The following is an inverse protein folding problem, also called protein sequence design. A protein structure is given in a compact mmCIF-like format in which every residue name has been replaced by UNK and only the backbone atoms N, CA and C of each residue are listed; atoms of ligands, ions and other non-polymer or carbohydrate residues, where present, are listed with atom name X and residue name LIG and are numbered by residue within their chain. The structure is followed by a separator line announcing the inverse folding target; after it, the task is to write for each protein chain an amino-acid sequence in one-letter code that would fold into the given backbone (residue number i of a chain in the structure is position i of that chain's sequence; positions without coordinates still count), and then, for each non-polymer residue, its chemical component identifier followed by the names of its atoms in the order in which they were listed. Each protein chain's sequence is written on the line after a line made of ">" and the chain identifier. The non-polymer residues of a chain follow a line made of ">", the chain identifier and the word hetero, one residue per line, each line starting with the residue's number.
data_IF_446467950338
#
_entry.id   IF_446467950338
#
_cell.length_a   1.000
_cell.length_b   1.000
_cell.length_c   1.000
_cell.angle_alpha   90.00
_cell.angle_beta   90.00
_cell.angle_gamma   90.00
#
_symmetry.space_group_name_H-M   'P 1'
#
loop_
_entity.id
_entity.type
_entity.pdbx_description
1 polymer ?
#
# COMPACT_ATOMS: atom_id res chain seq x y z
N UNK A 1 8.41 -14.08 31.59
CA UNK A 1 8.07 -14.11 33.02
C UNK A 1 9.27 -15.57 33.78
N UNK A 2 9.62 -14.92 34.41
CA UNK A 2 10.80 -16.10 35.62
C UNK A 2 10.55 -15.57 36.82
N UNK A 3 10.64 -16.87 37.40
CA UNK A 3 10.03 -17.22 39.11
C UNK A 3 11.89 -16.76 39.11
N UNK A 4 11.76 -15.93 40.40
CA UNK A 4 13.23 -15.08 41.36
C UNK A 4 13.28 -16.36 41.86
N UNK A 5 14.52 -16.11 42.33
CA UNK A 5 15.23 -16.76 43.38
C UNK A 5 14.63 -16.61 45.01
N UNK A 6 13.76 -17.81 45.33
CA UNK A 6 12.80 -17.17 46.41
C UNK A 6 12.54 -18.87 47.17
N UNK A 7 12.57 -18.42 48.59
CA UNK A 7 12.27 -19.64 49.61
C UNK A 7 10.51 -19.97 49.16
N UNK A 8 9.95 -21.14 49.09
CA UNK A 8 8.68 -20.87 48.86
C UNK A 8 8.22 -21.19 50.40
N UNK A 9 7.41 -20.09 50.63
CA UNK A 9 6.45 -19.85 52.55
C UNK A 9 5.22 -20.10 52.07
N UNK A 10 4.59 -20.81 52.75
CA UNK A 10 3.12 -21.23 52.56
C UNK A 10 2.62 -21.78 51.00
N UNK A 11 3.04 -22.56 50.37
CA UNK A 11 3.10 -23.24 49.19
C UNK A 11 3.29 -21.94 48.13
N UNK A 12 3.04 -20.76 48.23
CA UNK A 12 3.17 -19.91 47.35
C UNK A 12 4.78 -19.83 46.43
N UNK A 13 4.23 -19.64 45.12
CA UNK A 13 5.46 -19.51 44.14
C UNK A 13 5.10 -17.75 43.79
N UNK A 14 6.36 -16.48 43.90
CA UNK A 14 6.36 -15.79 43.32
C UNK A 14 6.79 -15.66 41.91
N UNK A 15 5.81 -15.61 41.02
CA UNK A 15 6.24 -15.37 39.01
C UNK A 15 6.33 -13.42 38.97
N UNK A 16 7.45 -13.14 38.41
CA UNK A 16 7.78 -12.08 37.50
C UNK A 16 7.32 -11.99 36.71
N UNK A 17 6.88 -11.09 36.28
CA UNK A 17 6.30 -10.39 34.74
C UNK A 17 7.26 -10.27 34.19
N UNK A 18 7.99 -9.35 33.73
CA UNK A 18 8.60 -8.28 32.76
C UNK A 18 7.64 -7.96 31.37
N UNK A 19 7.10 -7.00 31.26
CA UNK A 19 6.59 -6.83 30.10
C UNK A 19 7.78 -6.23 29.31
N UNK A 20 8.09 -6.30 27.78
CA UNK A 20 8.70 -5.91 27.04
C UNK A 20 8.64 -4.14 26.60
N UNK A 21 9.30 -3.38 26.73
CA UNK A 21 8.63 -1.83 26.15
C UNK A 21 8.99 -1.22 24.68
N UNK A 22 8.80 -1.01 24.19
CA UNK A 22 9.58 -0.41 22.67
C UNK A 22 10.81 0.35 22.81
N UNK A 23 11.79 0.26 22.57
CA UNK A 23 13.01 0.35 22.69
C UNK A 23 13.67 1.72 21.66
N UNK A 24 14.38 1.05 21.00
CA UNK A 24 14.68 2.21 19.28
C UNK A 24 14.13 1.42 18.04
N UNK A 25 13.90 2.36 17.24
CA UNK A 25 13.20 1.44 16.03
C UNK A 25 14.60 1.85 14.75
N UNK A 26 14.77 1.13 14.37
CA UNK A 26 15.92 1.08 13.59
C UNK A 26 15.64 0.73 11.88
N UNK A 27 15.95 1.44 10.76
CA UNK A 27 15.76 1.38 9.53
C UNK A 27 16.98 0.58 8.91
N UNK A 28 16.47 -0.24 8.21
CA UNK A 28 17.37 -0.71 7.12
C UNK A 28 16.95 -0.85 5.84
N UNK A 29 18.11 -1.36 4.72
CA UNK A 29 17.73 -1.30 3.45
C UNK A 29 16.55 -0.39 2.63
N UNK A 30 16.33 0.96 3.07
CA UNK A 30 15.04 1.53 2.37
C UNK A 30 15.74 2.66 1.78
N UNK A 31 15.94 2.97 0.65
CA UNK A 31 16.01 3.81 -0.27
C UNK A 31 15.12 4.96 -0.95
N UNK A 32 13.79 4.12 -1.10
CA UNK A 32 12.85 4.83 -2.28
C UNK A 32 11.49 5.21 -1.32
N UNK A 33 11.47 4.58 -0.28
CA UNK A 33 10.67 4.51 0.29
C UNK A 33 11.15 5.60 2.15
N UNK A 34 11.04 7.06 2.43
CA UNK A 34 11.53 7.55 3.34
C UNK A 34 11.22 7.18 4.76
N UNK A 35 12.19 6.76 5.66
CA UNK A 35 12.05 6.16 6.87
C UNK A 35 11.29 7.03 7.68
N UNK A 36 11.19 8.27 7.49
CA UNK A 36 10.09 9.19 7.73
C UNK A 36 8.55 8.83 8.00
N UNK A 37 8.62 8.84 6.76
CA UNK A 37 7.09 7.97 5.92
C UNK A 37 6.59 6.97 6.38
N UNK A 38 7.67 6.21 6.68
CA UNK A 38 7.40 4.38 7.05
C UNK A 38 7.05 4.68 8.42
N UNK A 39 7.72 5.08 9.19
CA UNK A 39 7.40 5.62 10.54
C UNK A 39 6.25 6.24 11.22
N UNK A 40 5.74 6.84 10.23
CA UNK A 40 4.48 7.86 10.39
C UNK A 40 2.91 6.27 10.97
N UNK A 41 3.71 5.22 10.14
CA UNK A 41 2.35 4.23 9.52
C UNK A 41 2.75 2.88 10.82
N UNK A 42 3.41 3.50 11.67
CA UNK A 42 3.99 2.63 13.13
C UNK A 42 3.07 3.06 14.21
N UNK A 43 2.36 2.52 14.70
CA UNK A 43 1.75 3.19 16.06
C UNK A 43 2.49 2.82 17.51
N UNK A 44 3.25 2.10 17.60
CA UNK A 44 3.90 1.48 18.57
C UNK A 44 4.88 2.78 18.94
N UNK A 45 5.04 3.55 20.28
CA UNK A 45 5.87 4.32 20.45
C UNK A 45 7.01 3.84 20.89
N UNK A 46 8.06 4.63 21.23
CA UNK A 46 9.14 4.65 22.17
C UNK A 46 8.52 4.31 23.75
N UNK A 47 9.33 3.42 24.42
CA UNK A 47 9.16 3.13 26.10
C UNK A 47 7.24 2.98 25.70
N UNK A 48 6.54 2.61 25.30
CA UNK A 48 5.06 1.89 25.26
C UNK A 48 5.23 0.51 25.13
N UNK A 49 4.30 -0.15 25.96
CA UNK A 49 4.30 -1.91 25.99
C UNK A 49 4.32 -2.33 24.67
N UNK A 50 5.22 -3.18 24.00
CA UNK A 50 5.33 -3.53 22.56
C UNK A 50 4.06 -4.66 22.43
N UNK A 51 3.12 -4.31 22.00
CA UNK A 51 2.16 -4.78 21.10
C UNK A 51 2.50 -5.80 20.25
N UNK A 52 2.98 -6.96 20.12
CA UNK A 52 3.23 -7.90 18.58
C UNK A 52 1.90 -7.53 17.58
N UNK A 53 1.05 -7.38 18.04
CA UNK A 53 -0.35 -7.77 17.24
C UNK A 53 -0.28 -6.53 16.34
N UNK A 54 -0.15 -5.43 17.16
CA UNK A 54 -0.27 -4.12 16.75
C UNK A 54 1.23 -3.94 15.97
N UNK A 55 2.00 -4.36 16.12
CA UNK A 55 3.37 -4.20 15.14
C UNK A 55 2.86 -5.20 13.77
N UNK A 56 2.52 -6.06 13.78
CA UNK A 56 2.44 -6.61 12.89
C UNK A 56 1.36 -6.18 11.48
N UNK A 57 0.05 -5.85 12.50
CA UNK A 57 -0.89 -5.02 11.87
C UNK A 57 -0.15 -3.91 10.81
N UNK A 58 0.76 -2.94 11.44
CA UNK A 58 1.62 -1.64 10.93
C UNK A 58 2.56 -2.40 9.84
N UNK A 59 2.99 -3.86 9.96
CA UNK A 59 3.88 -4.38 8.50
C UNK A 59 2.93 -4.75 7.73
N UNK A 60 1.84 -5.19 7.69
CA UNK A 60 0.54 -5.47 7.13
C UNK A 60 0.11 -4.51 5.92
N UNK A 61 0.02 -3.30 6.69
CA UNK A 61 -0.07 -2.01 5.76
C UNK A 61 0.49 -1.46 5.34
N UNK A 62 1.73 -1.70 5.22
CA UNK A 62 3.26 -1.27 4.57
C UNK A 62 3.84 -2.39 3.55
N UNK A 63 3.07 -3.48 3.71
CA UNK A 63 3.56 -4.39 2.64
C UNK A 63 2.52 -4.71 1.81
N UNK A 64 1.21 -4.11 1.76
CA UNK A 64 0.11 -3.60 0.59
C UNK A 64 1.17 -3.23 -0.34
N UNK A 65 1.84 -2.19 0.27
CA UNK A 65 2.77 -1.16 -1.38
C UNK A 65 3.43 -2.29 -1.80
N UNK A 66 3.09 -2.57 -3.41
CA UNK A 66 3.61 -3.77 -3.97
C UNK A 66 5.34 -3.56 -4.48
N UNK A 67 5.76 -2.31 -4.28
CA UNK A 67 6.85 -1.87 -4.42
C UNK A 67 7.93 -2.20 -2.95
N UNK A 68 6.95 -2.38 -1.96
CA UNK A 68 7.83 -2.18 -0.63
C UNK A 68 7.50 -3.61 0.45
N UNK A 69 8.46 -4.31 0.76
CA UNK A 69 8.15 -5.17 1.48
C UNK A 69 9.25 -5.18 2.74
N UNK A 70 8.65 -4.75 4.28
CA UNK A 70 9.56 -4.94 5.49
C UNK A 70 9.41 -6.07 6.21
N UNK A 71 9.89 -6.06 6.92
CA UNK A 71 10.38 -6.82 7.68
C UNK A 71 10.59 -6.57 8.73
N UNK A 72 10.34 -7.20 10.30
CA UNK A 72 10.39 -6.68 11.40
C UNK A 72 11.45 -7.48 12.19
N UNK A 73 12.40 -7.19 12.81
CA UNK A 73 13.63 -8.04 13.72
C UNK A 73 13.55 -7.73 15.33
N UNK A 74 13.00 -8.33 16.02
CA UNK A 74 12.75 -7.77 17.35
C UNK A 74 14.31 -8.39 18.30
N UNK A 75 15.01 -7.46 18.83
CA UNK A 75 16.27 -7.72 19.72
C UNK A 75 15.68 -6.98 21.12
N UNK A 76 17.26 -7.24 21.96
CA UNK A 76 16.76 -7.24 22.83
C UNK A 76 17.37 -5.94 22.30
N UNK A 77 16.98 -4.74 23.86
CA UNK A 77 17.30 -3.37 23.76
C UNK A 77 18.57 -2.61 24.96
N UNK A 78 18.89 -1.61 24.52
CA UNK A 78 19.76 -0.81 25.37
C UNK A 78 19.67 -0.73 26.70
N UNK A 79 18.65 -0.39 27.14
CA UNK A 79 17.77 -0.16 28.17
C UNK A 79 17.49 -1.47 28.84
N UNK A 80 17.52 -1.78 29.51
CA UNK A 80 16.89 -2.97 30.79
C UNK A 80 15.08 -3.11 30.23
N UNK A 81 14.41 -4.23 30.04
CA UNK A 81 13.06 -4.42 30.05
C UNK A 81 12.97 -3.47 28.38
N UNK A 82 13.60 -3.29 27.78
CA UNK A 82 13.08 -3.17 25.97
C UNK A 82 13.65 -3.74 25.10
N UNK A 83 12.88 -3.65 24.01
CA UNK A 83 13.08 -4.05 22.97
C UNK A 83 13.49 -3.42 21.50
N UNK A 84 14.59 -3.50 20.97
CA UNK A 84 14.84 -2.67 19.84
C UNK A 84 14.02 -3.34 18.59
N UNK A 85 13.53 -2.49 17.40
CA UNK A 85 12.72 -2.95 16.68
C UNK A 85 14.01 -2.54 15.24
N UNK A 86 14.56 -3.30 14.64
CA UNK A 86 14.84 -3.50 13.45
C UNK A 86 14.21 -3.77 11.91
N UNK A 87 13.70 -2.31 11.65
CA UNK A 87 12.86 -2.89 9.68
C UNK A 87 13.73 -3.04 8.82
N UNK A 88 13.90 -3.77 8.48
CA UNK A 88 14.12 -4.43 7.15
C UNK A 88 13.80 -4.34 5.51
N UNK A 89 13.72 -3.55 5.07
CA UNK A 89 13.14 -2.62 3.90
C UNK A 89 13.60 -3.46 2.62
N UNK A 90 13.27 -4.26 1.60
CA UNK A 90 13.25 -4.88 1.02
C UNK A 90 12.23 -3.78 -0.48
N UNK A 91 13.30 -2.83 -1.42
CA UNK A 91 12.14 -2.20 -2.26
C UNK A 91 12.66 -2.66 -3.78
N UNK A 92 11.61 -2.20 -4.26
CA UNK A 92 11.39 -2.47 -5.55
C UNK A 92 11.81 -0.48 -6.47
N UNK A 93 11.93 -0.45 -7.33
CA UNK A 93 11.73 0.83 -8.08
C UNK A 93 10.06 1.33 -8.44
N UNK A 94 9.41 2.60 -7.48
CA UNK A 94 8.49 2.71 -7.40
C UNK A 94 7.72 3.23 -8.70
N UNK A 95 8.12 3.52 -9.51
CA UNK A 95 7.51 3.76 -11.10
C UNK A 95 7.56 2.56 -12.36
N UNK A 96 6.73 2.28 -13.03
CA UNK A 96 6.12 1.15 -13.60
C UNK A 96 5.97 1.83 -14.87
N UNK A 97 6.09 1.03 -16.28
CA UNK A 97 5.46 1.83 -17.51
C UNK A 97 5.29 0.67 -17.95
N UNK A 98 4.30 -0.03 -18.91
CA UNK A 98 3.60 -1.10 -19.62
C UNK A 98 2.69 -0.52 -20.78
N UNK A 99 2.57 -1.81 -21.44
CA UNK A 99 1.70 -2.02 -22.38
C UNK A 99 1.20 -2.90 -22.76
N UNK A 100 -0.01 -3.36 -23.08
CA UNK A 100 -1.25 -3.66 -23.68
C UNK A 100 -1.81 -3.96 -24.66
N UNK A 101 -1.84 -5.02 -24.98
CA UNK A 101 -3.04 -5.00 -26.02
C UNK A 101 -3.94 -6.00 -26.00
N UNK A 102 -5.30 -5.66 -26.26
CA UNK A 102 -6.58 -7.12 -26.23
C UNK A 102 -7.06 -6.95 -27.76
N UNK A 103 -8.24 -7.79 -27.73
CA UNK A 103 -8.90 -7.71 -28.59
C UNK A 103 -10.73 -7.33 -28.68
N UNK A 104 -10.62 -6.98 -27.70
CA UNK A 104 -12.03 -6.95 -26.89
C UNK A 104 -12.60 -5.74 -27.39
N UNK A 105 -12.22 -5.21 -28.77
CA UNK A 105 -13.39 -4.13 -28.98
C UNK A 105 -14.13 -4.40 -29.66
N UNK A 106 -14.97 -4.00 -29.75
CA UNK A 106 -16.55 -4.06 -31.15
C UNK A 106 -15.89 -4.06 -32.79
N UNK A 107 -16.86 -4.69 -33.05
CA UNK A 107 -16.77 -4.28 -34.64
C UNK A 107 -16.45 -2.89 -35.09
N UNK A 108 -17.40 -2.10 -34.67
CA UNK A 108 -17.96 -0.73 -34.93
C UNK A 108 -16.74 0.27 -34.52
N UNK A 109 -15.90 -0.03 -33.34
CA UNK A 109 -15.12 1.00 -32.98
C UNK A 109 -13.55 0.36 -32.87
N UNK A 110 -13.59 -0.87 -33.51
CA UNK A 110 -11.82 -1.19 -33.56
C UNK A 110 -11.58 -2.60 -33.00
N UNK A 111 -11.43 -3.45 -33.05
CA UNK A 111 -11.31 -5.03 -32.59
C UNK A 111 -9.90 -4.68 -31.30
N UNK A 112 -9.04 -4.88 -32.24
CA UNK A 112 -7.63 -4.64 -31.24
C UNK A 112 -7.55 -3.29 -30.82
N UNK A 113 -7.68 -3.16 -29.37
CA UNK A 113 -7.02 -2.09 -28.47
C UNK A 113 -5.65 -2.24 -27.89
N UNK A 114 -4.58 -1.44 -28.49
CA UNK A 114 -3.62 -1.23 -27.68
C UNK A 114 -3.67 -0.31 -26.19
N UNK A 115 -3.43 -0.23 -25.64
CA UNK A 115 -2.91 0.54 -24.18
C UNK A 115 -1.77 0.79 -23.58
N UNK A 116 -1.09 2.16 -23.22
CA UNK A 116 0.04 2.49 -22.35
C UNK A 116 -0.56 2.53 -20.94
N UNK A 117 0.32 1.89 -20.28
CA UNK A 117 0.03 2.88 -18.70
C UNK A 117 1.55 3.01 -18.33
N UNK A 118 1.78 4.08 -17.39
CA UNK A 118 2.71 4.53 -16.29
C UNK A 118 1.88 4.00 -15.10
N UNK A 119 2.67 3.83 -13.96
CA UNK A 119 1.45 4.04 -12.37
C UNK A 119 3.21 3.98 -11.91
N UNK A 120 2.91 5.11 -10.67
CA UNK A 120 3.76 4.80 -9.25
C UNK A 120 3.42 4.23 -8.19
N UNK A 121 3.69 3.89 -6.93
CA UNK A 121 3.21 3.49 -5.94
C UNK A 121 3.87 4.09 -4.73
N UNK A 122 4.84 5.12 -4.92
CA UNK A 122 5.06 6.50 -4.12
C UNK A 122 5.70 7.66 -4.74
N UNK A 123 4.65 8.16 -5.95
CA UNK A 123 4.68 9.07 -6.69
C UNK A 123 5.46 10.35 -6.10
N UNK A 124 5.03 11.05 -4.60
CA UNK A 124 5.37 12.16 -4.52
C UNK A 124 6.16 11.64 -2.73
N UNK A 125 6.56 10.76 -2.86
CA UNK A 125 7.09 10.07 -1.41
C UNK A 125 6.71 9.71 -0.45
N UNK A 126 5.34 10.15 -0.40
CA UNK A 126 3.95 9.89 0.62
C UNK A 126 3.26 8.22 0.59
N UNK A 127 3.58 7.10 0.19
CA UNK A 127 3.10 6.12 -0.33
C UNK A 127 2.19 6.39 -1.01
N UNK A 128 1.79 7.37 -1.50
CA UNK A 128 0.56 7.46 -2.71
C UNK A 128 0.63 7.12 -3.93
N UNK A 129 -0.29 6.82 -4.78
CA UNK A 129 -0.19 5.64 -5.84
C UNK A 129 -0.83 6.52 -7.24
N UNK A 130 -0.42 6.20 -7.99
CA UNK A 130 -0.46 7.22 -9.27
C UNK A 130 -0.62 6.29 -10.64
N UNK A 131 -1.57 6.30 -11.27
CA UNK A 131 -1.88 5.67 -12.79
C UNK A 131 -2.28 6.38 -13.56
N UNK A 132 -1.71 6.09 -14.68
CA UNK A 132 -2.31 7.06 -15.95
C UNK A 132 -2.30 6.22 -17.48
N UNK A 133 -3.32 6.01 -17.53
CA UNK A 133 -3.31 4.91 -18.92
C UNK A 133 -4.17 5.76 -20.17
N UNK A 134 -3.30 5.70 -21.42
CA UNK A 134 -4.24 5.70 -22.96
C UNK A 134 -4.63 4.46 -23.12
N UNK A 135 -5.40 4.62 -23.78
CA UNK A 135 -6.61 3.14 -24.73
C UNK A 135 -6.82 4.04 -26.02
N UNK A 136 -6.40 3.25 -27.30
CA UNK A 136 -7.06 3.72 -28.72
C UNK A 136 -7.06 2.61 -29.28
N UNK A 137 -7.86 2.72 -29.85
CA UNK A 137 -8.45 1.74 -31.30
C UNK A 137 -8.59 2.45 -32.79
N UNK A 138 -9.13 1.89 -33.73
CA UNK A 138 -9.61 2.43 -35.00
C UNK A 138 -10.03 3.61 -35.05
N UNK A 139 -10.96 3.44 -33.95
CA UNK A 139 -11.98 4.32 -33.98
C UNK A 139 -12.54 4.66 -32.50
N UNK A 140 -11.68 4.57 -31.60
CA UNK A 140 -11.68 5.19 -30.35
C UNK A 140 -10.51 5.54 -29.62
N UNK A 141 -10.44 6.27 -28.10
CA UNK A 141 -9.39 6.56 -27.84
C UNK A 141 -9.84 7.05 -26.37
N UNK A 142 -9.10 6.80 -25.46
CA UNK A 142 -10.03 6.94 -23.59
C UNK A 142 -8.46 7.07 -23.05
N UNK A 143 -8.35 8.30 -22.31
CA UNK A 143 -7.74 8.06 -21.27
C UNK A 143 -7.75 8.33 -19.52
N UNK A 144 -7.39 7.52 -19.00
CA UNK A 144 -7.69 7.47 -17.22
C UNK A 144 -6.49 7.96 -16.28
N UNK A 145 -6.53 8.71 -15.40
CA UNK A 145 -6.05 8.80 -14.32
C UNK A 145 -6.60 8.85 -13.36
N UNK A 146 -6.14 8.01 -12.12
CA UNK A 146 -5.96 7.59 -10.75
C UNK A 146 -5.04 8.40 -9.76
N UNK A 147 -5.44 8.92 -9.16
CA UNK A 147 -4.55 9.59 -7.99
C UNK A 147 -5.06 9.27 -6.07
N UNK A 148 -3.88 8.36 -5.73
CA UNK A 148 -4.60 7.92 -4.45
C UNK A 148 -3.62 8.28 -3.34
N UNK A 149 -4.03 9.27 -2.05
CA UNK A 149 -3.33 9.28 -1.09
C UNK A 149 -3.49 8.69 0.36
N UNK A 150 -2.76 8.15 0.61
CA UNK A 150 -3.22 7.73 2.18
C UNK A 150 -3.45 9.14 3.00
N UNK A 151 -4.58 8.90 3.92
CA UNK A 151 -5.08 10.17 4.96
C UNK A 151 -5.09 9.28 6.47
N UNK A 152 -4.48 9.93 7.28
CA UNK A 152 -4.12 9.18 8.09
C UNK A 152 -3.16 8.53 8.49
N UNK A 153 -3.04 7.01 9.56
CA UNK A 153 -2.02 6.12 9.52
C UNK A 153 -2.97 4.81 9.64
N UNK A 154 -3.73 4.91 9.53
CA UNK A 154 -5.24 3.48 9.60
C UNK A 154 -5.59 3.07 8.20
N UNK A 155 -5.37 3.27 7.27
CA UNK A 155 -5.52 2.30 5.77
C UNK A 155 -6.62 2.95 5.43
N UNK A 156 -7.27 4.43 5.61
CA UNK A 156 -7.77 5.36 5.01
C UNK A 156 -6.89 5.65 3.84
N UNK A 157 -7.70 5.94 2.69
CA UNK A 157 -7.11 6.22 1.53
C UNK A 157 -8.21 7.49 0.70
N UNK A 158 -8.07 8.37 0.37
CA UNK A 158 -8.64 9.35 -0.33
C UNK A 158 -7.90 9.26 -2.14
N UNK A 159 -8.78 9.14 -2.76
CA UNK A 159 -9.23 9.23 -4.80
C UNK A 159 -9.83 10.04 -5.48
N UNK A 160 -8.85 10.30 -5.94
CA UNK A 160 -9.33 10.96 -7.38
C UNK A 160 -9.25 9.94 -9.02
N UNK A 161 -10.68 9.70 -8.97
CA UNK A 161 -10.48 8.99 -10.32
C UNK A 161 -10.87 9.91 -11.80
N UNK A 162 -10.59 10.28 -12.45
CA UNK A 162 -10.68 10.80 -13.96
C UNK A 162 -10.72 9.96 -15.07
N UNK A 163 -11.57 10.27 -16.03
CA UNK A 163 -11.89 9.53 -17.65
C UNK A 163 -12.36 10.17 -18.81
N UNK A 164 -11.77 10.27 -20.02
CA UNK A 164 -12.01 11.04 -20.77
C UNK A 164 -12.25 10.17 -21.92
N UNK A 165 -13.79 9.18 -22.55
CA UNK A 165 -13.29 8.28 -23.53
C UNK A 165 -13.90 9.40 -25.09
N UNK A 166 -13.39 9.35 -26.43
CA UNK A 166 -14.04 9.45 -27.50
C UNK A 166 -14.30 8.32 -28.24
N UNK A 167 -15.40 8.01 -29.04
CA UNK A 167 -16.03 6.93 -29.63
C UNK A 167 -16.26 7.53 -31.23
N UNK A 168 -16.01 7.39 -32.58
CA UNK A 168 -16.65 7.27 -33.58
C UNK A 168 -17.05 6.14 -34.40
N UNK A 169 -18.57 6.29 -34.48
CA UNK A 169 -18.81 5.14 -35.09
C UNK A 169 -18.08 4.95 -36.25
N UNK A 170 -17.42 3.68 -36.72
CA UNK A 170 -16.91 3.04 -38.21
C UNK A 170 -17.56 2.54 -38.82
N UNK A 171 -17.56 1.64 -39.92
CA UNK A 171 -17.91 0.91 -41.11
C UNK A 171 -19.36 1.34 -41.53
N UNK A 172 -19.66 0.49 -41.24
CA UNK A 172 -21.42 0.77 -41.81
C UNK A 172 -22.19 1.78 -41.54
N UNK A 173 -21.72 2.82 -40.64
CA UNK A 173 -21.97 4.08 -39.86
C UNK A 173 -21.28 5.12 -40.43
N UNK A 174 -20.34 5.33 -40.98
CA UNK A 174 -18.86 5.80 -41.16
C UNK A 174 -19.65 7.18 -41.79
N UNK A 175 -20.51 7.39 -42.67
CA UNK A 175 -21.51 8.20 -43.70
C UNK A 175 -22.15 9.07 -42.55
N UNK A 176 -22.51 8.55 -41.59
CA UNK A 176 -22.72 9.30 -40.25
C UNK A 176 -22.56 10.13 -39.49
N UNK A 177 -21.12 9.90 -39.40
CA UNK A 177 -20.16 10.98 -38.51
C UNK A 177 -20.42 10.77 -37.02
N UNK A 178 -21.14 9.81 -36.83
CA UNK A 178 -21.40 9.40 -35.27
C UNK A 178 -20.45 9.42 -34.19
N UNK A 179 -20.50 10.59 -33.34
CA UNK A 179 -19.23 10.71 -32.32
C UNK A 179 -19.59 10.21 -31.37
N UNK A 180 -19.55 10.17 -30.26
CA UNK A 180 -19.59 9.35 -28.83
C UNK A 180 -18.46 10.07 -27.59
N UNK A 181 -18.80 10.90 -26.64
CA UNK A 181 -17.83 11.07 -25.86
C UNK A 181 -18.67 10.83 -23.88
N UNK A 182 -17.62 10.31 -23.43
CA UNK A 182 -17.88 10.33 -22.06
C UNK A 182 -16.90 10.92 -21.12
N UNK A 183 -16.95 11.10 -20.31
CA UNK A 183 -15.87 12.02 -19.08
C UNK A 183 -16.58 11.22 -17.86
N UNK A 184 -15.92 11.41 -16.62
CA UNK A 184 -15.90 10.90 -15.23
C UNK A 184 -15.19 11.90 -14.96
N UNK A 185 -15.58 11.85 -12.92
CA UNK A 185 -14.86 12.83 -12.63
C UNK A 185 -15.21 11.86 -10.80
N UNK A 186 -14.44 10.98 -10.47
CA UNK A 186 -14.99 10.11 -9.36
C UNK A 186 -14.03 10.35 -8.28
N UNK A 187 -14.42 11.24 -7.01
CA UNK A 187 -13.70 11.16 -5.87
C UNK A 187 -14.17 9.59 -5.10
N UNK A 188 -13.03 9.20 -4.90
CA UNK A 188 -13.55 8.07 -3.79
C UNK A 188 -12.57 8.28 -2.82
N UNK A 189 -13.20 7.32 -1.27
CA UNK A 189 -12.21 7.69 0.05
C UNK A 189 -12.81 5.68 0.05
N UNK A 190 -11.42 5.09 0.51
CA UNK A 190 -11.43 3.66 1.03
C UNK A 190 -10.53 4.39 2.24
N UNK A 191 -11.52 3.20 2.93
CA UNK A 191 -11.00 2.62 4.30
C UNK A 191 -10.80 0.88 4.51
N UNK A 192 -10.17 0.71 5.68
CA UNK A 192 -9.57 -0.61 5.99
C UNK A 192 -10.64 -0.72 7.15
N UNK A 193 -11.47 -1.46 7.12
CA UNK A 193 -12.38 -2.41 7.73
C UNK A 193 -11.66 -3.46 9.04
N UNK A 194 -10.91 -4.44 8.33
CA UNK A 194 -10.18 -5.04 9.28
C UNK A 194 -9.24 -5.76 8.87
N UNK A 195 -7.85 -5.71 9.04
CA UNK A 195 -6.51 -6.57 8.71
C UNK A 195 -6.38 -7.79 9.37
N UNK A 196 -6.61 -8.84 8.73
CA UNK A 196 -6.24 -9.89 9.79
C UNK A 196 -4.92 -11.40 9.18
N UNK A 197 -4.89 -11.64 9.98
CA UNK A 197 -3.32 -12.94 9.45
C UNK A 197 -4.18 -13.72 8.76
N UNK A 198 -5.29 -14.18 8.66
CA UNK A 198 -6.43 -15.46 8.61
C UNK A 198 -6.52 -15.18 6.98
N UNK A 199 -5.43 -15.37 6.27
CA UNK A 199 -5.21 -16.39 4.86
C UNK A 199 -3.99 -17.24 4.93
N UNK A 200 -4.38 -18.37 5.77
CA UNK A 200 -3.71 -19.66 5.15
C UNK A 200 -4.31 -20.25 4.10
#
# INVERSE_FOLDING_TARGET
>A
AYVPQQDIKDGKVEIRIVEGRMGALIFEGNKWFSSAVIEKFFHSKKNELLNVKTLQRDLLRLNLNPDLNIKAVISAGKEPETSDITLKARESFPGHAGFGLDNQGSRLVGKYRPMYFVRSSNATGRMDSFYLSYLFSSSSSGESLSYAIPVGTYGTKFALDIAYFETKLGKEFTDLDITGTTQSCAPRVTWELALSDTYQ
#
